data_IF_808336398298
#
_entry.id   IF_808336398298
#
_cell.length_a   1.000
_cell.length_b   1.000
_cell.length_c   1.000
_cell.angle_alpha   90.00
_cell.angle_beta   90.00
_cell.angle_gamma   90.00
#
_symmetry.space_group_name_H-M   'P 1'
#
loop_
_entity.id
_entity.type
_entity.pdbx_description
1 polymer ?
#
# COMPACT_ATOMS: atom_id res chain seq x y z
N UNK A 1 5.16 -19.04 -16.27
CA UNK A 1 5.96 -18.18 -14.82
C UNK A 1 5.25 -17.33 -13.78
N UNK A 2 4.93 -18.10 -12.74
CA UNK A 2 4.38 -17.17 -11.35
C UNK A 2 4.71 -15.99 -11.30
N UNK A 3 4.00 -14.79 -11.58
CA UNK A 3 4.38 -13.35 -11.77
C UNK A 3 3.82 -13.50 -10.03
N UNK A 4 5.45 -12.57 -9.23
CA UNK A 4 5.54 -12.33 -7.92
C UNK A 4 4.12 -11.81 -7.85
N UNK A 5 3.15 -11.78 -6.23
CA UNK A 5 2.17 -11.12 -6.01
C UNK A 5 2.79 -9.67 -5.62
N UNK A 6 3.53 -9.40 -5.30
CA UNK A 6 3.97 -7.55 -5.15
C UNK A 6 4.38 -7.13 -6.80
N UNK A 7 5.04 -8.04 -7.73
CA UNK A 7 4.74 -7.50 -9.32
C UNK A 7 3.55 -6.90 -9.47
N UNK A 8 2.63 -7.99 -9.54
CA UNK A 8 1.09 -7.34 -9.65
C UNK A 8 1.26 -6.24 -8.92
N UNK A 9 1.05 -5.84 -8.08
CA UNK A 9 0.34 -5.05 -6.98
C UNK A 9 1.14 -3.83 -7.60
N UNK A 10 2.58 -3.80 -7.63
CA UNK A 10 3.47 -2.40 -7.98
C UNK A 10 2.41 -1.89 -9.11
N UNK A 11 2.22 -2.96 -10.33
CA UNK A 11 2.02 -2.86 -11.19
C UNK A 11 0.67 -1.59 -11.27
N UNK A 12 -0.14 -2.51 -10.99
CA UNK A 12 -1.91 -1.76 -10.40
C UNK A 12 -1.89 -0.31 -10.02
N UNK A 13 -0.56 -0.37 -8.73
CA UNK A 13 -0.39 0.68 -8.03
C UNK A 13 -0.10 2.14 -8.54
N UNK A 14 1.19 1.55 -10.15
CA UNK A 14 1.70 2.81 -10.85
C UNK A 14 0.85 2.98 -11.41
N UNK A 15 -0.09 1.78 -12.63
CA UNK A 15 -1.43 2.17 -13.17
C UNK A 15 -2.32 3.02 -12.65
N UNK A 16 -2.98 3.33 -11.44
CA UNK A 16 -3.63 4.07 -10.66
C UNK A 16 -3.19 5.46 -10.37
N UNK A 17 -2.08 5.07 -10.17
CA UNK A 17 -1.07 6.80 -9.65
C UNK A 17 -1.19 7.53 -11.48
N UNK A 18 -0.79 6.81 -12.37
CA UNK A 18 -0.87 7.47 -13.36
C UNK A 18 -2.44 7.46 -13.91
N UNK A 19 -3.15 6.61 -13.90
CA UNK A 19 -4.78 7.18 -14.48
C UNK A 19 -5.10 8.49 -13.92
N UNK A 20 -4.67 8.26 -12.19
CA UNK A 20 -5.57 9.78 -11.21
C UNK A 20 -4.59 10.76 -11.61
N UNK A 21 -3.59 11.00 -12.26
CA UNK A 21 -2.35 11.86 -11.76
C UNK A 21 -2.15 12.21 -10.60
N UNK A 22 -2.11 10.79 -9.76
CA UNK A 22 -1.03 11.12 -8.36
C UNK A 22 0.14 11.12 -8.46
N UNK A 23 1.33 12.42 -8.06
CA UNK A 23 2.18 12.56 -8.26
C UNK A 23 2.74 11.75 -7.18
N UNK A 24 4.00 11.12 -7.44
CA UNK A 24 4.62 10.46 -6.39
C UNK A 24 5.52 11.06 -5.39
N UNK A 25 5.37 11.40 -4.36
CA UNK A 25 6.19 12.49 -3.64
C UNK A 25 6.75 11.74 -2.60
N UNK A 26 7.95 11.43 -2.12
CA UNK A 26 8.16 11.21 -0.71
C UNK A 26 8.12 11.68 0.49
N UNK A 27 6.84 11.12 1.37
CA UNK A 27 6.98 11.59 3.04
C UNK A 27 7.81 11.53 4.11
N UNK A 28 8.24 12.41 4.68
CA UNK A 28 9.67 11.96 5.61
C UNK A 28 8.45 10.88 7.07
N UNK A 29 7.27 11.67 7.19
CA UNK A 29 6.63 10.62 8.09
C UNK A 29 4.69 10.83 7.37
N UNK A 30 4.47 9.37 7.05
CA UNK A 30 3.19 9.39 6.66
C UNK A 30 1.98 8.55 7.51
N UNK A 31 0.63 8.66 7.81
CA UNK A 31 -0.01 8.20 8.13
C UNK A 31 -0.81 7.31 7.01
N UNK A 32 -0.89 6.09 7.11
CA UNK A 32 -1.62 5.04 6.44
C UNK A 32 -1.82 4.83 6.74
N UNK A 33 -3.51 4.65 5.86
CA UNK A 33 -4.70 3.76 5.99
C UNK A 33 -5.24 3.01 4.95
N UNK A 34 -5.46 1.92 5.40
CA UNK A 34 -5.72 0.63 4.36
C UNK A 34 -7.46 0.31 5.04
N UNK A 35 -7.96 0.47 3.61
CA UNK A 35 -9.22 0.02 3.65
C UNK A 35 -9.64 -0.55 2.95
N UNK A 36 -10.27 -1.84 3.26
CA UNK A 36 -9.98 -3.20 2.71
C UNK A 36 -12.00 -3.56 2.73
N UNK A 37 -12.88 -3.42 1.66
CA UNK A 37 -14.02 -3.56 1.06
C UNK A 37 -14.43 -4.82 0.70
N UNK A 38 -14.63 -5.90 1.31
CA UNK A 38 -15.32 -7.17 0.50
C UNK A 38 -15.96 -7.73 1.41
N UNK A 39 -16.55 -8.84 0.60
CA UNK A 39 -17.92 -9.36 1.39
C UNK A 39 -18.26 -10.45 2.51
N UNK A 40 -16.73 -11.14 3.05
CA UNK A 40 -16.35 -11.42 4.00
C UNK A 40 -14.93 -9.61 4.97
N UNK A 41 -15.48 -9.93 6.93
CA UNK A 41 -14.51 -9.79 7.23
C UNK A 41 -13.58 -10.47 7.04
N UNK A 42 -12.10 -10.31 6.50
CA UNK A 42 -11.23 -10.94 7.19
C UNK A 42 -10.28 -10.89 8.50
N UNK A 43 -10.08 -11.95 9.15
CA UNK A 43 -9.28 -11.70 10.45
C UNK A 43 -8.14 -10.72 10.43
N UNK A 44 -7.90 -10.04 11.15
CA UNK A 44 -6.68 -8.72 11.43
C UNK A 44 -5.74 -9.71 10.53
N UNK A 45 -4.52 -10.75 11.19
CA UNK A 45 -4.06 -11.57 10.40
C UNK A 45 -4.09 -11.79 8.51
N UNK A 46 -4.90 -11.70 8.71
CA UNK A 46 -5.42 -11.77 7.19
C UNK A 46 -5.55 -10.91 6.37
N UNK A 47 -6.15 -9.16 7.28
CA UNK A 47 -5.98 -7.98 6.86
C UNK A 47 -5.05 -7.40 6.57
N UNK A 48 -3.57 -7.67 7.89
CA UNK A 48 -2.59 -6.82 7.44
C UNK A 48 -1.55 -7.74 6.75
N UNK A 49 -1.78 -9.20 6.92
CA UNK A 49 -1.03 -10.09 5.59
C UNK A 49 -0.87 -9.93 4.35
N UNK A 50 -2.54 -9.34 3.99
CA UNK A 50 -2.77 -9.37 2.74
C UNK A 50 -1.94 -7.75 2.37
N UNK A 51 -2.56 -6.80 3.34
CA UNK A 51 -1.49 -5.34 2.72
C UNK A 51 -0.16 -5.49 2.78
N UNK A 52 0.22 -6.43 3.36
CA UNK A 52 1.91 -6.30 3.65
C UNK A 52 2.66 -6.00 2.12
N UNK A 53 1.81 -6.91 1.47
CA UNK A 53 2.88 -6.57 0.05
C UNK A 53 2.64 -5.05 -1.07
N UNK A 54 1.74 -4.38 -0.26
CA UNK A 54 1.27 -3.06 -0.83
C UNK A 54 1.56 -2.24 -0.39
N UNK A 55 1.57 -2.21 1.28
CA UNK A 55 2.56 -1.70 1.90
C UNK A 55 4.04 -1.48 1.42
N UNK A 56 4.86 -2.99 1.19
CA UNK A 56 6.20 -3.06 0.81
C UNK A 56 6.45 -1.97 -0.73
N UNK A 57 5.30 -2.04 -1.68
CA UNK A 57 5.01 -1.48 -2.85
C UNK A 57 5.01 0.37 -2.43
N UNK A 58 4.41 0.80 -1.33
CA UNK A 58 4.89 2.33 -0.84
C UNK A 58 6.42 2.62 -0.44
N UNK A 59 6.63 2.14 0.29
CA UNK A 59 8.37 2.17 0.29
C UNK A 59 9.09 2.87 -0.80
N UNK A 60 10.17 3.22 -0.03
CA UNK A 60 11.15 3.68 -1.31
C UNK A 60 11.84 2.07 -1.41
N UNK A 61 12.52 2.16 -3.03
CA UNK A 61 13.11 0.92 -3.25
C UNK A 61 14.94 1.50 -2.87
N UNK A 62 15.58 0.31 -2.68
CA UNK A 62 16.93 0.79 -2.05
C UNK A 62 17.85 1.52 -2.96
N UNK A 63 17.84 1.38 -3.65
CA UNK A 63 18.37 2.10 -5.14
C UNK A 63 17.73 3.56 -4.98
N UNK A 64 17.14 3.83 -4.21
CA UNK A 64 16.71 5.27 -4.48
C UNK A 64 16.28 5.95 -2.80
N UNK A 65 17.33 5.34 -2.02
CA UNK A 65 17.45 5.94 -0.91
C UNK A 65 16.88 5.29 0.54
N UNK A 66 16.10 4.35 -0.17
CA UNK A 66 14.98 3.68 1.11
C UNK A 66 16.11 2.87 1.17
N UNK A 67 15.32 2.34 3.29
CA UNK A 67 16.41 1.66 4.44
C UNK A 67 15.71 0.13 4.01
N UNK A 68 14.77 -0.49 3.35
CA UNK A 68 14.26 -1.55 3.27
C UNK A 68 15.04 -2.28 1.76
N UNK A 69 15.39 -3.37 1.88
CA UNK A 69 15.94 -4.66 0.57
C UNK A 69 14.56 -4.80 -0.19
N UNK A 70 13.75 -3.43 -0.64
CA UNK A 70 12.33 -3.87 -1.59
C UNK A 70 13.64 -3.47 -3.25
N UNK A 71 13.21 -4.29 -3.85
CA UNK A 71 13.41 -3.41 -5.13
C UNK A 71 12.24 -3.39 -6.09
N UNK A 72 10.81 -3.08 -5.35
CA UNK A 72 9.56 -2.97 -6.07
C UNK A 72 8.75 -1.51 -5.27
N UNK A 73 9.65 -1.09 -4.85
CA UNK A 73 8.85 0.33 -3.71
C UNK A 73 8.57 1.49 -5.19
N UNK A 74 7.52 2.05 -4.71
CA UNK A 74 7.14 3.55 -5.56
C UNK A 74 7.91 5.03 -5.06
N UNK A 75 8.11 4.87 -3.49
CA UNK A 75 8.94 6.05 -3.08
C UNK A 75 7.57 7.00 -2.45
N UNK A 76 6.45 6.45 -2.51
CA UNK A 76 5.70 7.59 -0.98
C UNK A 76 6.17 7.38 0.15
N UNK A 77 6.73 6.64 0.88
CA UNK A 77 7.14 6.37 1.89
C UNK A 77 8.52 5.93 2.17
N UNK A 78 9.74 6.93 3.29
CA UNK A 78 10.61 6.18 3.24
C UNK A 78 11.12 5.04 4.06
N UNK A 79 10.40 4.78 4.34
CA UNK A 79 10.33 2.88 5.28
C UNK A 79 8.92 2.70 5.68
N UNK A 80 8.86 1.27 6.34
CA UNK A 80 7.48 1.17 6.76
C UNK A 80 7.60 0.85 8.60
N UNK A 81 8.92 1.31 8.91
CA UNK A 81 9.11 1.26 10.35
C UNK A 81 8.02 2.35 11.14
N UNK A 82 7.90 2.71 12.26
CA UNK A 82 7.49 3.28 13.06
C UNK A 82 7.86 5.12 13.08
N UNK A 83 8.89 5.01 12.91
CA UNK A 83 9.61 5.94 12.72
C UNK A 83 9.37 7.20 11.00
N UNK A 84 8.75 6.53 10.58
CA UNK A 84 8.50 7.07 8.83
C UNK A 84 7.12 6.89 8.60
N UNK A 85 6.40 5.96 9.34
CA UNK A 85 4.77 5.74 8.69
C UNK A 85 4.16 5.39 10.18
N UNK A 86 2.70 5.40 10.39
CA UNK A 86 2.31 5.24 11.16
C UNK A 86 0.91 4.29 10.43
N UNK A 87 0.49 2.88 10.72
CA UNK A 87 -0.44 2.34 9.57
C UNK A 87 -1.57 1.90 10.45
N UNK A 88 -2.90 2.00 9.95
CA UNK A 88 -4.26 1.42 10.16
C UNK A 88 -5.11 0.54 9.20
N UNK A 89 -5.41 -0.40 9.62
CA UNK A 89 -5.84 -1.49 8.81
C UNK A 89 -7.67 -1.27 9.34
N UNK A 90 -8.09 -1.18 8.49
CA UNK A 90 -10.33 -1.39 8.56
C UNK A 90 -10.36 -2.33 7.48
N UNK A 91 -11.24 -3.02 7.80
CA UNK A 91 -11.80 -4.02 7.48
C UNK A 91 -13.35 -3.69 7.09
N UNK A 92 -14.19 -3.75 5.99
CA UNK A 92 -15.64 -3.26 6.13
C UNK A 92 -16.43 -4.10 5.09
N UNK A 93 -17.32 -4.87 5.40
CA UNK A 93 -18.69 -5.65 5.13
C UNK A 93 -18.90 -4.87 3.48
N UNK A 94 -19.34 -5.53 2.65
CA UNK A 94 -19.69 -4.59 1.39
C UNK A 94 -20.96 -6.02 1.11
N UNK A 95 -22.21 -5.34 0.80
CA UNK A 95 -23.43 -6.10 0.40
C UNK A 95 -23.33 -6.90 -1.12
N UNK A 96 -22.75 -5.85 -1.89
CA UNK A 96 -22.55 -6.73 -3.35
C UNK A 96 -20.92 -6.72 -3.73
N UNK A 97 -20.96 -7.51 -4.98
CA UNK A 97 -19.54 -8.40 -5.09
C UNK A 97 -18.96 -7.26 -5.75
N UNK A 98 -19.49 -6.61 -6.61
CA UNK A 98 -19.10 -5.20 -7.17
C UNK A 98 -18.43 -4.58 -6.56
N UNK A 99 -18.91 -4.17 -5.52
CA UNK A 99 -18.28 -3.14 -4.43
C UNK A 99 -16.92 -3.52 -3.69
N UNK A 100 -16.41 -4.67 -3.91
CA UNK A 100 -15.22 -4.79 -3.31
C UNK A 100 -13.88 -4.09 -3.95
N UNK A 101 -13.41 -3.41 -3.17
CA UNK A 101 -11.95 -2.87 -3.23
C UNK A 101 -11.09 -2.12 -2.16
N UNK A 102 -9.94 -2.34 -2.35
CA UNK A 102 -8.51 -1.47 -1.19
C UNK A 102 -8.48 -0.30 -1.57
N UNK A 103 -8.80 0.48 -0.37
CA UNK A 103 -8.70 1.82 -0.55
C UNK A 103 -7.66 2.47 -0.03
N UNK A 104 -6.51 3.00 -0.31
CA UNK A 104 -5.25 3.53 0.34
C UNK A 104 -5.20 5.15 0.53
N UNK A 105 -5.23 5.08 1.55
CA UNK A 105 -5.21 6.69 2.15
C UNK A 105 -3.49 7.09 2.74
N UNK A 106 -3.32 8.02 2.09
CA UNK A 106 -1.63 8.29 2.45
C UNK A 106 -1.84 9.96 3.04
N UNK A 107 -2.01 10.29 4.19
CA UNK A 107 -1.69 11.50 4.57
C UNK A 107 -0.05 12.13 5.47
N UNK A 108 0.41 12.56 4.54
CA UNK A 108 1.90 13.06 5.51
C UNK A 108 2.50 14.33 5.38
N UNK A 109 3.22 14.74 6.05
CA UNK A 109 4.29 15.67 5.64
C UNK A 109 5.60 15.70 4.99
N UNK A 110 5.75 16.39 3.96
CA UNK A 110 6.96 16.69 3.10
C UNK A 110 7.83 16.95 3.82
#
# INVERSE_FOLDING_TARGET
MKVSLRKKWLKAIKDVCLYKGIDIKVYKFANVEFKRIGLRIPDYDNLVGGCKFILDCLTLPRERGGLANNKYGLGFLIDDSPEYCSVKYNAVRCLRRADQKTIIRIDGRE
#
